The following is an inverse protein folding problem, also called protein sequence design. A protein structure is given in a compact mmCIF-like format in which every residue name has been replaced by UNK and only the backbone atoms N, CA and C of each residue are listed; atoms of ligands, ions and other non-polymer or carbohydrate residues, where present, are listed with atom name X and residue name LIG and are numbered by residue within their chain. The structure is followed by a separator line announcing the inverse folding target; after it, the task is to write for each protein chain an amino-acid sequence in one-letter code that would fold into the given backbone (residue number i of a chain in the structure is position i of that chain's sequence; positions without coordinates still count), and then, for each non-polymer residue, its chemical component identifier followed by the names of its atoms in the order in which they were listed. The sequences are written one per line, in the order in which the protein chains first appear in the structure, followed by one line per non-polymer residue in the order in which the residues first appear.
data_IF_414966435676
#
_entry.id   IF_414966435676
#
_cell.length_a   1.000
_cell.length_b   1.000
_cell.length_c   1.000
_cell.angle_alpha   90.00
_cell.angle_beta   90.00
_cell.angle_gamma   90.00
#
_symmetry.space_group_name_H-M   'P 1'
#
loop_
_entity.id
_entity.type
_entity.pdbx_description
1 polymer ?
#
# COMPACT_ATOMS: atom_id res chain seq x y z
N UNK A 1 4.10 -30.96 -10.32
CA UNK A 1 5.46 -30.30 -8.93
C UNK A 1 6.45 -30.18 -9.90
N UNK A 2 7.43 -29.49 -9.73
CA UNK A 2 8.46 -29.97 -9.34
C UNK A 2 9.11 -28.93 -8.78
N UNK A 3 10.79 -29.61 -7.84
CA UNK A 3 11.56 -29.19 -6.96
C UNK A 3 12.69 -28.37 -7.40
N UNK A 4 13.25 -27.09 -6.81
CA UNK A 4 14.12 -26.31 -6.69
C UNK A 4 14.92 -25.95 -5.70
N UNK A 5 15.68 -25.57 -5.64
CA UNK A 5 16.77 -25.27 -4.76
C UNK A 5 17.37 -24.35 -4.94
N UNK A 6 16.91 -23.20 -3.79
CA UNK A 6 17.75 -21.28 -4.03
C UNK A 6 18.29 -21.23 -2.71
N UNK A 7 19.09 -20.91 -3.02
CA UNK A 7 19.85 -19.90 -1.59
C UNK A 7 19.85 -21.24 -0.09
N UNK A 8 20.25 -22.25 -0.93
CA UNK A 8 19.69 -23.46 0.17
C UNK A 8 18.59 -23.59 1.05
N UNK A 9 17.47 -23.20 -0.10
CA UNK A 9 16.26 -23.54 0.32
C UNK A 9 15.74 -23.90 -0.65
N UNK A 10 15.11 -25.27 -0.24
CA UNK A 10 14.00 -26.52 -1.07
C UNK A 10 12.48 -25.30 -0.79
N UNK A 11 12.18 -25.44 -2.47
CA UNK A 11 10.99 -24.60 -2.58
C UNK A 11 10.45 -25.94 -3.78
N UNK A 12 8.80 -25.96 -3.32
CA UNK A 12 8.19 -27.23 -4.85
C UNK A 12 7.27 -26.16 -5.39
N UNK A 13 7.33 -26.11 -6.02
CA UNK A 13 6.30 -25.50 -7.67
C UNK A 13 5.57 -26.01 -7.91
N UNK A 14 4.12 -25.91 -7.53
CA UNK A 14 2.75 -26.44 -7.46
C UNK A 14 2.03 -25.61 -8.39
N UNK A 15 1.55 -26.05 -10.16
CA UNK A 15 0.71 -25.83 -11.14
C UNK A 15 -0.62 -26.74 -11.01
N UNK A 16 -0.22 -27.39 -10.29
CA UNK A 16 -1.98 -28.58 -10.57
C UNK A 16 -3.24 -27.90 -9.45
N UNK A 17 -4.16 -27.28 -9.95
CA UNK A 17 -5.50 -27.07 -9.17
C UNK A 17 -5.58 -27.61 -7.81
N UNK A 18 -5.60 -29.04 -7.65
CA UNK A 18 -6.21 -29.92 -7.09
C UNK A 18 -5.25 -30.27 -5.72
N UNK A 19 -3.96 -29.99 -6.14
CA UNK A 19 -2.99 -29.59 -4.91
C UNK A 19 -2.73 -28.38 -4.50
N UNK A 20 -2.83 -27.12 -5.04
CA UNK A 20 -3.11 -25.90 -4.47
C UNK A 20 -4.57 -25.45 -3.63
N UNK A 21 -5.66 -26.33 -4.02
CA UNK A 21 -7.15 -26.32 -3.47
C UNK A 21 -7.02 -26.56 -1.76
N UNK A 22 -6.59 -27.69 -1.49
CA UNK A 22 -6.30 -28.22 -0.18
C UNK A 22 -5.39 -26.74 0.81
N UNK A 23 -4.13 -26.14 0.00
CA UNK A 23 -3.54 -25.22 0.46
C UNK A 23 -4.51 -24.04 1.11
N UNK A 24 -5.10 -23.85 0.51
CA UNK A 24 -6.13 -22.31 0.77
C UNK A 24 -7.40 -22.36 1.41
N UNK A 25 -7.44 -23.70 1.94
CA UNK A 25 -8.70 -24.21 2.86
C UNK A 25 -8.80 -22.78 4.22
N UNK A 26 -9.63 -21.99 4.45
CA UNK A 26 -9.52 -21.28 5.87
C UNK A 26 -9.82 -22.26 6.91
N UNK A 27 -9.02 -23.27 7.16
CA UNK A 27 -8.91 -24.29 8.07
C UNK A 27 -8.30 -24.45 9.44
N UNK A 28 -8.10 -23.77 10.59
CA UNK A 28 -7.28 -24.84 11.42
C UNK A 28 -6.66 -25.47 11.42
N UNK A 29 -7.43 -27.01 10.30
CA UNK A 29 -6.88 -27.80 10.61
C UNK A 29 -5.89 -27.99 9.12
N UNK A 30 -5.67 -27.29 8.24
CA UNK A 30 -4.70 -27.26 7.09
C UNK A 30 -2.98 -27.03 7.68
N UNK A 31 -2.71 -27.81 6.66
CA UNK A 31 -1.02 -28.17 7.24
C UNK A 31 -0.58 -26.64 6.36
N UNK A 32 -1.06 -25.97 6.00
CA UNK A 32 -0.79 -24.43 5.91
C UNK A 32 -1.69 -22.99 6.42
N UNK A 33 -1.77 -23.03 7.55
CA UNK A 33 -2.44 -22.00 8.35
C UNK A 33 -1.99 -20.84 7.74
N UNK A 34 -0.89 -20.00 7.54
CA UNK A 34 -0.35 -19.34 7.69
C UNK A 34 0.41 -19.25 6.15
N UNK A 35 0.75 -18.45 4.96
CA UNK A 35 1.74 -18.28 3.93
C UNK A 35 2.83 -17.62 5.30
N UNK A 36 3.54 -18.93 4.99
CA UNK A 36 5.24 -18.87 5.66
C UNK A 36 5.80 -18.23 4.29
N UNK A 37 5.65 -17.16 4.27
CA UNK A 37 6.70 -16.18 3.22
C UNK A 37 7.76 -16.47 3.72
N UNK A 38 8.87 -17.10 2.91
CA UNK A 38 10.25 -17.17 3.61
C UNK A 38 10.57 -15.91 3.97
N UNK A 39 10.71 -15.03 5.15
CA UNK A 39 11.51 -14.00 5.39
C UNK A 39 12.61 -13.73 5.37
N UNK A 40 13.41 -13.92 4.50
CA UNK A 40 14.80 -13.73 4.25
C UNK A 40 15.69 -12.74 5.16
N UNK A 41 16.83 -13.01 5.68
CA UNK A 41 17.36 -12.08 6.33
C UNK A 41 17.41 -11.00 5.53
N UNK A 42 17.11 -10.57 4.58
CA UNK A 42 17.25 -9.29 3.75
C UNK A 42 15.71 -8.48 4.26
N UNK A 43 14.69 -9.27 3.74
CA UNK A 43 13.68 -8.52 4.47
C UNK A 43 13.31 -7.80 5.60
N UNK A 44 13.92 -8.65 6.73
CA UNK A 44 14.26 -8.23 8.05
C UNK A 44 15.29 -7.03 8.08
N UNK A 45 16.53 -6.85 7.64
CA UNK A 45 17.22 -6.31 7.00
C UNK A 45 16.62 -4.95 6.68
N UNK A 46 15.79 -5.16 5.51
CA UNK A 46 14.97 -4.21 4.83
C UNK A 46 14.23 -3.43 5.70
N UNK A 47 13.55 -4.02 6.84
CA UNK A 47 12.44 -3.51 7.48
C UNK A 47 11.08 -3.64 6.94
N UNK A 48 10.70 -4.55 5.98
CA UNK A 48 9.23 -4.72 5.91
C UNK A 48 8.75 -6.42 6.29
N UNK A 49 9.51 -6.74 7.66
CA UNK A 49 9.17 -7.43 7.98
C UNK A 49 8.07 -7.09 9.52
N UNK A 50 7.13 -8.23 10.26
CA UNK A 50 6.99 -8.10 11.59
C UNK A 50 5.88 -7.33 11.87
N UNK A 51 5.42 -6.61 10.44
CA UNK A 51 4.25 -5.90 11.02
C UNK A 51 3.10 -6.07 9.78
N UNK A 52 2.83 -5.17 9.53
CA UNK A 52 0.80 -5.63 8.05
C UNK A 52 0.97 -7.09 7.86
N UNK A 53 0.52 -6.88 6.98
CA UNK A 53 -0.43 -8.29 6.24
C UNK A 53 0.72 -9.21 5.49
N UNK A 54 1.12 -8.85 4.90
CA UNK A 54 1.67 -9.32 3.72
C UNK A 54 2.95 -10.08 4.68
N UNK A 55 3.89 -9.10 5.04
CA UNK A 55 4.90 -10.18 5.05
C UNK A 55 5.42 -10.80 6.81
N UNK A 56 3.95 -10.52 7.61
CA UNK A 56 4.08 -10.65 8.78
C UNK A 56 4.09 -12.44 9.43
N UNK A 57 4.85 -13.13 9.57
CA UNK A 57 4.74 -14.70 9.20
C UNK A 57 4.65 -14.94 11.07
N UNK A 58 4.23 -13.90 12.16
CA UNK A 58 4.03 -14.23 13.48
C UNK A 58 2.58 -14.54 13.26
N UNK A 59 1.94 -15.40 13.71
CA UNK A 59 0.31 -15.86 13.65
C UNK A 59 -0.19 -14.92 14.49
N UNK A 60 0.48 -14.75 15.74
CA UNK A 60 -0.85 -13.58 16.40
C UNK A 60 -0.79 -12.19 15.97
N UNK A 61 0.64 -12.05 15.58
CA UNK A 61 0.25 -10.79 15.10
C UNK A 61 -0.10 -10.63 14.27
N UNK A 62 0.01 -11.44 13.18
CA UNK A 62 -1.14 -11.20 11.75
C UNK A 62 -2.15 -11.84 11.96
N UNK A 63 -2.60 -12.19 12.74
CA UNK A 63 -3.87 -12.64 13.11
C UNK A 63 -4.59 -10.84 14.20
N UNK A 64 -3.79 -10.38 14.64
CA UNK A 64 -4.39 -8.93 15.41
C UNK A 64 -4.46 -8.42 14.24
N UNK A 65 -3.29 -7.64 13.33
CA UNK A 65 -3.06 -6.78 12.54
C UNK A 65 -4.31 -7.47 10.86
N UNK A 66 -4.49 -8.59 10.80
CA UNK A 66 -5.50 -8.66 9.94
C UNK A 66 -6.87 -8.42 10.24
N UNK A 67 -7.42 -8.33 11.82
CA UNK A 67 -8.80 -8.09 11.84
C UNK A 67 -9.04 -6.92 12.01
N UNK A 68 -8.19 -6.21 12.47
CA UNK A 68 -8.48 -4.50 12.17
C UNK A 68 -8.52 -4.06 10.71
N UNK A 69 -7.86 -4.56 9.79
CA UNK A 69 -7.37 -4.70 8.56
C UNK A 69 -8.60 -4.37 8.05
N UNK A 70 -9.04 -6.11 7.86
CA UNK A 70 -10.48 -6.48 7.58
C UNK A 70 -11.42 -5.33 8.02
N UNK A 71 -11.77 -4.89 8.96
CA UNK A 71 -12.77 -4.21 9.72
C UNK A 71 -12.82 -3.07 8.93
N UNK A 72 -11.47 -2.23 8.89
CA UNK A 72 -11.65 -1.04 8.25
C UNK A 72 -11.95 -0.63 7.10
N UNK A 73 -11.74 -1.99 5.62
CA UNK A 73 -12.04 -2.14 4.47
C UNK A 73 -13.40 -2.59 4.66
N UNK A 74 -14.71 -3.29 5.34
CA UNK A 74 -15.76 -3.69 5.26
C UNK A 74 -16.77 -2.62 6.17
N UNK A 75 -16.14 -1.87 6.28
CA UNK A 75 -16.92 -0.68 6.71
C UNK A 75 -18.10 -0.07 5.50
N UNK A 76 -19.04 0.02 5.87
CA UNK A 76 -19.95 0.58 4.49
C UNK A 76 -20.18 1.94 4.00
N UNK A 77 -18.93 2.82 4.69
CA UNK A 77 -18.40 3.99 4.65
C UNK A 77 -17.35 3.65 3.48
N UNK A 78 -16.36 2.93 4.13
CA UNK A 78 -15.31 2.26 2.92
C UNK A 78 -15.65 2.10 1.37
N UNK A 79 -17.00 1.18 1.41
CA UNK A 79 -17.12 1.00 0.30
C UNK A 79 -17.99 2.08 -1.46
N UNK A 80 -18.93 2.62 -0.27
CA UNK A 80 -19.66 3.95 -0.86
C UNK A 80 -18.89 5.11 -0.82
N UNK A 81 -17.70 5.53 -0.12
CA UNK A 81 -16.64 6.04 -0.29
C UNK A 81 -15.95 5.76 -1.21
N UNK A 82 -15.85 4.69 -1.63
CA UNK A 82 -14.43 4.06 -2.78
C UNK A 82 -15.17 4.38 -4.46
N UNK A 83 -16.19 4.28 -3.97
CA UNK A 83 -17.16 4.61 -5.50
C UNK A 83 -17.32 6.20 -6.17
N UNK A 84 -17.79 6.38 -4.79
CA UNK A 84 -17.81 8.30 -5.55
C UNK A 84 -16.44 9.26 -5.93
N UNK A 85 -15.49 8.80 -5.01
CA UNK A 85 -14.09 8.93 -5.24
C UNK A 85 -13.44 8.51 -6.37
N UNK A 86 -13.83 7.17 -6.45
CA UNK A 86 -13.09 7.00 -8.19
C UNK A 86 -13.77 7.51 -9.09
N UNK A 87 -14.88 8.03 -9.18
CA UNK A 87 -15.78 9.08 -10.23
C UNK A 87 -15.49 10.19 -10.44
N UNK A 88 -14.89 10.92 -9.01
CA UNK A 88 -14.39 12.09 -8.77
C UNK A 88 -13.23 12.00 -9.46
N UNK A 89 -12.18 11.25 -8.90
CA UNK A 89 -10.29 11.34 -9.28
C UNK A 89 -10.63 10.75 -10.82
N UNK A 90 -11.73 10.22 -11.27
CA UNK A 90 -11.56 9.71 -12.89
C UNK A 90 -11.36 11.03 -13.47
N UNK A 91 -13.11 11.55 -13.31
CA UNK A 91 -13.17 12.80 -14.14
C UNK A 91 -12.10 13.37 -14.00
N UNK A 92 -11.68 13.96 -12.80
CA UNK A 92 -10.23 15.11 -12.90
C UNK A 92 -9.13 14.64 -13.91
N UNK A 93 -8.81 12.88 -13.82
CA UNK A 93 -7.41 13.04 -14.63
C UNK A 93 -8.12 12.96 -15.94
N UNK A 94 -9.30 12.39 -16.40
CA UNK A 94 -10.05 12.79 -17.93
C UNK A 94 -9.67 14.07 -18.22
N UNK A 95 -10.11 15.35 -17.30
CA UNK A 95 -9.72 16.92 -17.66
C UNK A 95 -8.40 17.08 -18.10
N UNK A 96 -7.66 16.40 -16.97
CA UNK A 96 -6.41 16.61 -17.36
C UNK A 96 -5.74 16.33 -19.26
N UNK A 97 -6.27 14.92 -19.16
CA UNK A 97 -5.80 14.30 -20.39
C UNK A 97 -6.57 14.83 -21.53
N UNK A 98 -7.91 15.43 -21.44
CA UNK A 98 -8.26 16.86 -22.38
C UNK A 98 -7.80 17.97 -22.34
N UNK A 99 -6.87 18.26 -21.95
CA UNK A 99 -6.12 19.27 -21.82
C UNK A 99 -4.77 19.15 -22.62
N UNK A 100 -4.49 17.80 -22.36
CA UNK A 100 -2.84 17.22 -23.31
C UNK A 100 -3.25 17.61 -24.87
N UNK A 101 -4.34 17.29 -24.86
CA UNK A 101 -4.59 17.21 -26.61
C UNK A 101 -5.07 15.44 -27.03
N UNK A 102 -6.09 15.41 -28.33
CA UNK A 102 -6.16 14.20 -28.31
C UNK A 102 -5.04 13.07 -29.23
N UNK A 103 -3.92 14.04 -29.17
CA UNK A 103 -3.02 13.18 -29.95
C UNK A 103 -1.67 13.67 -29.09
N UNK A 104 -1.77 13.37 -27.56
CA UNK A 104 -0.66 13.69 -26.79
C UNK A 104 -0.62 11.59 -26.29
N UNK A 105 0.61 11.32 -26.48
CA UNK A 105 0.95 10.26 -26.32
C UNK A 105 0.84 9.69 -24.55
N UNK A 106 -0.20 9.15 -23.86
CA UNK A 106 -0.07 8.95 -22.66
C UNK A 106 0.79 7.73 -22.23
N UNK A 107 1.93 8.09 -21.49
CA UNK A 107 2.37 7.03 -20.27
C UNK A 107 1.56 6.43 -19.21
N UNK A 108 0.51 5.39 -19.85
CA UNK A 108 -0.58 4.81 -19.12
C UNK A 108 -0.01 4.56 -17.42
N UNK A 109 1.33 3.42 -17.89
CA UNK A 109 1.07 2.84 -16.01
C UNK A 109 1.99 4.23 -15.13
N UNK A 110 2.31 5.90 -15.66
CA UNK A 110 2.48 6.69 -14.53
C UNK A 110 1.05 7.23 -14.24
N UNK A 111 0.30 7.45 -15.04
CA UNK A 111 -0.94 7.39 -14.93
C UNK A 111 -1.58 6.64 -13.93
N UNK A 112 -1.82 5.68 -13.81
CA UNK A 112 -2.63 4.52 -13.23
C UNK A 112 -2.12 4.30 -12.05
N UNK A 113 -0.69 4.63 -12.04
CA UNK A 113 0.07 4.85 -11.05
C UNK A 113 -0.31 5.53 -9.95
N UNK A 114 -0.30 6.50 -10.24
CA UNK A 114 -0.98 8.38 -9.59
C UNK A 114 -2.66 7.76 -9.37
N UNK A 115 -2.90 7.48 -10.34
CA UNK A 115 -4.31 7.27 -9.73
C UNK A 115 -5.05 6.76 -8.68
N UNK A 116 -4.66 5.30 -8.78
CA UNK A 116 -4.81 4.20 -7.68
C UNK A 116 -4.13 4.73 -6.56
N UNK A 117 -2.97 5.72 -6.51
CA UNK A 117 -2.07 6.33 -5.42
C UNK A 117 -3.55 7.56 -4.88
N UNK A 118 -3.86 7.80 -5.66
CA UNK A 118 -4.84 9.09 -5.33
C UNK A 118 -5.83 8.69 -4.35
N UNK A 119 -6.40 7.27 -5.20
CA UNK A 119 -7.39 6.70 -4.43
C UNK A 119 -7.43 6.40 -3.30
N UNK A 120 -6.21 5.08 -3.08
CA UNK A 120 -6.02 4.23 -1.78
C UNK A 120 -5.29 5.44 -0.61
N UNK A 121 -4.75 6.28 -0.98
CA UNK A 121 -4.09 7.17 -0.02
C UNK A 121 -5.54 8.12 0.47
N UNK A 122 -6.38 8.36 -0.34
CA UNK A 122 -7.55 9.34 0.47
C UNK A 122 -8.50 8.27 1.14
N UNK A 123 -8.72 6.82 0.08
CA UNK A 123 -9.22 5.99 1.50
C UNK A 123 -8.76 5.66 2.63
N UNK A 124 -7.25 5.36 2.51
CA UNK A 124 -6.50 4.58 3.85
C UNK A 124 -6.42 6.08 4.72
N UNK A 125 -5.94 7.48 4.11
CA UNK A 125 -5.33 8.13 5.19
C UNK A 125 -6.25 9.63 5.29
N UNK A 126 -7.76 9.16 4.22
CA UNK A 126 -8.84 10.44 4.66
C UNK A 126 -7.96 11.89 4.01
N UNK A 127 -6.93 11.99 3.18
CA UNK A 127 -6.34 13.02 2.59
C UNK A 127 -6.15 12.38 1.27
N UNK A 128 -5.72 13.82 0.26
CA UNK A 128 -5.50 13.57 -1.09
C UNK A 128 -3.75 13.38 -1.30
N UNK A 129 -3.22 12.65 -1.83
CA UNK A 129 -1.91 12.84 -2.29
C UNK A 129 -1.64 13.89 -3.36
N UNK A 130 -3.02 14.41 -4.50
CA UNK A 130 -2.90 14.81 -5.78
C UNK A 130 -1.37 14.80 -6.38
N UNK A 131 -1.44 13.47 -6.52
CA UNK A 131 -0.18 12.56 -7.12
C UNK A 131 -0.71 12.79 -9.06
N UNK A 132 -2.13 12.20 -9.07
CA UNK A 132 -2.68 13.06 -10.92
C UNK A 132 -2.29 14.76 -10.87
N UNK A 133 -2.57 15.49 -10.56
CA UNK A 133 -2.39 16.96 -10.40
C UNK A 133 -1.26 17.33 -10.60
N UNK A 134 -0.33 16.82 -9.50
CA UNK A 134 1.02 16.64 -9.75
C UNK A 134 1.79 16.14 -10.97
N UNK A 135 1.51 15.33 -11.14
CA UNK A 135 2.25 14.48 -12.51
C UNK A 135 1.36 15.23 -14.13
N UNK A 136 0.61 15.68 -13.95
CA UNK A 136 0.03 16.40 -15.01
C UNK A 136 0.86 17.58 -15.02
N UNK A 137 1.01 18.29 -13.68
CA UNK A 137 2.14 20.02 -13.82
C UNK A 137 3.56 19.12 -14.45
N UNK A 138 3.72 18.48 -14.39
CA UNK A 138 5.37 18.00 -14.30
C UNK A 138 5.63 17.85 -15.95
N UNK A 139 4.25 17.62 -16.93
CA UNK A 139 3.97 17.17 -18.39
C UNK A 139 3.78 18.37 -18.82
N UNK A 140 3.31 19.76 -18.47
CA UNK A 140 3.13 21.35 -18.88
C UNK A 140 3.88 22.01 -18.44
N UNK A 141 4.52 22.84 -19.71
CA UNK A 141 5.33 24.18 -19.10
C UNK A 141 4.77 25.15 -18.56
N UNK A 142 3.50 25.36 -18.42
CA UNK A 142 2.88 26.26 -17.48
C UNK A 142 2.98 26.39 -16.11
N UNK A 143 3.19 24.59 -15.78
CA UNK A 143 3.60 24.41 -14.52
C UNK A 143 5.17 25.49 -13.60
N UNK A 144 5.80 25.98 -14.76
CA UNK A 144 6.82 27.00 -14.22
C UNK A 144 6.23 28.86 -13.67
N UNK A 145 5.30 28.46 -13.82
CA UNK A 145 4.22 29.81 -13.73
C UNK A 145 3.55 29.89 -12.28
N UNK A 146 3.53 28.28 -11.64
CA UNK A 146 2.88 27.79 -10.54
C UNK A 146 3.68 28.47 -9.44
N UNK A 147 2.88 29.31 -8.21
CA UNK A 147 3.79 29.58 -6.93
C UNK A 147 4.65 28.17 -6.13
N UNK A 148 5.09 28.58 -5.55
CA UNK A 148 6.75 28.02 -4.43
C UNK A 148 5.92 26.95 -3.93
N UNK A 149 4.84 27.20 -3.66
CA UNK A 149 4.03 26.47 -2.23
C UNK A 149 3.24 25.33 -3.36
N UNK A 150 3.12 25.54 -4.29
CA UNK A 150 2.92 24.57 -5.07
C UNK A 150 3.37 23.74 -5.78
N UNK A 151 4.75 24.43 -6.05
CA UNK A 151 5.71 23.75 -6.55
C UNK A 151 6.03 22.89 -5.71
N UNK A 152 6.43 23.22 -4.21
CA UNK A 152 6.57 22.24 -2.97
C UNK A 152 5.84 20.91 -2.89
N UNK A 153 4.59 21.23 -2.91
CA UNK A 153 3.53 20.29 -2.94
C UNK A 153 3.78 19.23 -4.13
N UNK A 154 4.01 19.72 -5.35
CA UNK A 154 3.97 18.59 -6.77
C UNK A 154 5.02 17.76 -6.09
N UNK A 155 6.28 18.45 -6.30
CA UNK A 155 7.48 17.85 -5.83
C UNK A 155 7.21 16.75 -4.58
N UNK A 156 6.78 17.08 -3.41
CA UNK A 156 6.09 16.17 -2.18
C UNK A 156 5.42 15.04 -2.77
N UNK A 157 4.85 14.99 -3.28
CA UNK A 157 3.90 14.19 -3.85
C UNK A 157 4.39 13.44 -4.94
N UNK A 158 5.44 13.73 -5.67
CA UNK A 158 5.79 13.09 -7.19
C UNK A 158 6.58 12.15 -5.59
N UNK A 159 8.06 12.74 -4.64
CA UNK A 159 8.96 12.30 -4.23
C UNK A 159 8.59 10.73 -3.12
N UNK A 160 7.10 11.47 -2.99
CA UNK A 160 6.69 9.80 -2.21
C UNK A 160 6.25 8.61 -2.99
N UNK A 161 5.77 9.28 -4.36
CA UNK A 161 5.19 7.87 -5.29
C UNK A 161 6.56 7.32 -5.24
N UNK A 162 7.45 8.46 -6.07
CA UNK A 162 8.87 7.84 -6.26
C UNK A 162 9.50 6.70 -5.23
N UNK A 163 9.43 7.17 -4.44
CA UNK A 163 9.69 6.53 -2.69
C UNK A 163 9.03 5.14 -2.54
N UNK A 164 8.14 5.50 -2.91
CA UNK A 164 7.31 3.92 -2.61
C UNK A 164 7.62 3.09 -3.45
N UNK A 165 7.43 3.85 -4.79
CA UNK A 165 8.04 2.58 -5.82
C UNK A 165 9.78 2.00 -6.01
N UNK A 166 10.31 3.11 -5.12
CA UNK A 166 11.58 2.48 -4.88
C UNK A 166 12.02 1.39 -3.78
N UNK A 167 10.81 1.24 -2.68
CA UNK A 167 10.77 0.88 -1.42
C UNK A 167 10.24 -0.96 -2.46
N UNK A 168 8.98 -0.93 -3.13
CA UNK A 168 8.24 -1.71 -3.69
C UNK A 168 9.28 -2.57 -4.33
N UNK A 169 10.37 -2.24 -5.30
CA UNK A 169 11.27 -2.87 -6.32
C UNK A 169 12.47 -2.79 -4.94
N UNK A 170 12.74 -2.53 -4.53
CA UNK A 170 13.81 -2.50 -3.24
C UNK A 170 13.76 -3.52 -2.72
N UNK A 171 12.53 -4.33 -2.40
CA UNK A 171 12.34 -5.58 -1.54
C UNK A 171 12.70 -6.55 -2.43
N UNK A 172 12.60 -6.39 -3.64
CA UNK A 172 13.35 -7.67 -4.64
C UNK A 172 14.85 -7.81 -4.28
N UNK A 173 15.72 -6.84 -4.17
CA UNK A 173 17.18 -6.90 -3.70
C UNK A 173 17.30 -7.19 -2.81
N UNK A 174 16.46 -6.80 -2.03
CA UNK A 174 16.91 -7.22 -0.39
C UNK A 174 16.87 -9.08 -0.48
N UNK A 175 15.76 -9.67 -1.41
CA UNK A 175 14.76 -11.05 -1.50
C UNK A 175 16.40 -12.00 -2.13
N UNK A 176 16.93 -11.13 -3.12
CA UNK A 176 18.22 -11.83 -4.07
C UNK A 176 19.22 -11.77 -3.73
N UNK A 177 19.98 -10.74 -3.08
CA UNK A 177 21.28 -10.55 -2.63
C UNK A 177 21.12 -11.29 -1.18
N UNK A 178 22.17 -12.66 -1.23
CA UNK A 178 22.45 -12.63 0.48
C UNK A 178 23.28 -11.05 0.97
N UNK A 179 23.22 -11.21 2.62
CA UNK A 179 23.83 -10.59 3.41
C UNK A 179 25.41 -9.91 2.98
N UNK A 180 26.11 -11.31 2.98
CA UNK A 180 27.43 -10.89 2.47
C UNK A 180 27.62 -9.98 1.52
N UNK A 181 26.64 -10.08 0.44
CA UNK A 181 26.40 -9.43 -0.61
C UNK A 181 26.11 -7.90 -0.68
N UNK A 182 24.99 -7.45 0.48
CA UNK A 182 24.44 -6.23 0.74
C UNK A 182 25.59 -5.62 1.36
N UNK A 183 26.34 -6.09 2.21
CA UNK A 183 27.17 -5.42 3.39
C UNK A 183 28.77 -5.26 2.57
N UNK A 184 29.21 -5.97 1.57
CA UNK A 184 30.88 -6.02 1.80
C UNK A 184 30.84 -5.81 0.06
N UNK A 185 30.12 -6.40 -1.04
CA UNK A 185 30.11 -6.49 -2.69
C UNK A 185 30.34 -4.73 -2.85
N UNK A 186 31.00 -3.82 -3.71
CA UNK A 186 30.67 -2.49 -3.61
C UNK A 186 29.67 -2.22 -4.00
N UNK A 187 29.31 -2.36 -5.25
CA UNK A 187 28.02 -1.82 -6.28
C UNK A 187 27.16 -2.24 -5.49
N UNK A 188 26.47 -3.60 -5.10
CA UNK A 188 25.36 -3.88 -4.28
C UNK A 188 25.13 -3.26 -2.71
N UNK A 189 26.61 -3.20 -2.37
CA UNK A 189 26.17 -2.33 -0.74
C UNK A 189 25.85 -0.97 -1.12
N UNK A 190 26.46 -0.25 -2.14
CA UNK A 190 26.08 1.14 -2.50
C UNK A 190 24.52 1.35 -3.28
N UNK A 191 23.67 0.23 -3.15
CA UNK A 191 22.67 -0.06 -3.39
C UNK A 191 21.59 -0.17 -2.49
N UNK A 192 21.83 -1.12 -1.73
CA UNK A 192 21.34 -1.69 -0.60
C UNK A 192 21.10 -0.41 0.17
N UNK A 193 22.41 0.71 0.65
CA UNK A 193 22.35 1.58 1.37
C UNK A 193 21.09 2.28 1.13
N UNK A 194 21.17 3.31 -0.19
CA UNK A 194 20.24 3.74 -0.80
C UNK A 194 19.17 3.65 -0.92
N UNK A 195 18.49 1.90 -0.86
CA UNK A 195 17.55 1.58 -0.78
C UNK A 195 17.02 1.50 0.83
N UNK A 196 17.69 1.42 1.99
CA UNK A 196 17.19 1.80 3.08
C UNK A 196 17.62 3.13 3.43
N UNK A 197 17.90 4.18 3.05
CA UNK A 197 17.67 5.54 3.11
C UNK A 197 16.52 6.23 2.13
N UNK A 198 15.74 5.58 1.40
CA UNK A 198 14.60 5.43 0.94
C UNK A 198 13.60 5.17 1.66
N UNK A 199 13.40 3.89 2.22
CA UNK A 199 12.83 3.73 3.12
C UNK A 199 12.81 4.03 4.34
N UNK A 200 13.95 4.52 5.04
CA UNK A 200 14.10 5.69 6.59
C UNK A 200 13.06 6.56 5.89
N UNK A 201 13.76 7.53 4.70
CA UNK A 201 12.51 8.62 4.40
C UNK A 201 11.01 8.49 4.24
N UNK A 202 10.94 6.93 3.58
CA UNK A 202 9.19 7.09 3.43
C UNK A 202 8.53 6.67 4.91
N UNK A 203 9.33 6.48 5.53
CA UNK A 203 8.41 5.48 6.66
C UNK A 203 8.70 7.07 7.37
N UNK A 204 9.52 7.90 8.25
CA UNK A 204 9.28 8.93 8.40
C UNK A 204 8.22 9.75 7.80
N UNK A 205 8.09 9.96 6.54
CA UNK A 205 6.76 10.47 6.13
C UNK A 205 5.26 9.59 6.58
N UNK A 206 5.35 8.43 7.04
CA UNK A 206 4.03 8.38 7.13
C UNK A 206 4.17 7.88 8.63
N UNK A 207 5.00 7.81 9.35
CA UNK A 207 4.82 8.61 11.03
C UNK A 207 4.54 9.94 11.11
N UNK A 208 4.85 10.52 10.32
CA UNK A 208 4.27 12.27 10.56
C UNK A 208 3.08 12.58 10.25
N UNK A 209 2.35 11.52 9.19
CA UNK A 209 0.53 11.23 8.93
C UNK A 209 -0.36 10.75 10.33
N UNK A 210 0.62 9.59 10.70
CA UNK A 210 0.00 8.96 11.72
C UNK A 210 0.02 10.73 13.19
N UNK A 211 1.54 10.96 13.45
CA UNK A 211 1.40 12.13 14.31
C UNK A 211 0.37 12.74 14.49
N UNK A 212 0.31 13.50 13.06
CA UNK A 212 -0.74 14.35 12.64
C UNK A 212 -2.28 14.04 12.70
N UNK A 213 -2.48 12.83 12.28
CA UNK A 213 -3.87 12.28 12.12
C UNK A 213 -4.15 12.01 13.96
N UNK A 214 -3.09 11.82 15.05
CA UNK A 214 -2.96 11.42 15.96
C UNK A 214 -3.84 12.86 16.91
N UNK A 215 -3.31 13.87 16.75
CA UNK A 215 -2.99 15.27 17.19
C UNK A 215 -4.29 15.95 16.75
N UNK A 216 -4.84 15.61 15.58
CA UNK A 216 -6.24 15.88 14.84
C UNK A 216 -7.45 15.50 15.94
N UNK A 217 -7.33 14.01 16.14
CA UNK A 217 -8.43 13.61 16.51
C UNK A 217 -8.24 13.92 18.22
N UNK A 218 -7.28 13.94 18.74
CA UNK A 218 -6.88 14.54 20.31
C UNK A 218 -7.67 16.15 20.49
N UNK A 219 -7.41 16.59 19.49
CA UNK A 219 -7.84 18.60 19.63
C UNK A 219 -9.53 18.45 18.99
N UNK A 220 -10.15 17.13 18.39
CA UNK A 220 -11.23 17.10 18.23
C UNK A 220 -12.86 17.07 19.25
N UNK A 221 -13.28 17.86 19.42
CA UNK A 221 -13.96 17.90 20.62
C UNK A 221 -15.30 16.29 20.67
N UNK A 222 -15.50 15.71 22.13
CA UNK A 222 -15.77 14.11 22.30
C UNK A 222 -17.58 14.51 21.54
N UNK A 223 -18.41 15.37 21.43
CA UNK A 223 -19.43 15.56 20.43
C UNK A 223 -19.24 15.58 19.09
N UNK A 224 -18.22 16.00 18.30
CA UNK A 224 -18.02 15.92 16.89
C UNK A 224 -17.35 14.27 16.46
N UNK A 225 -18.18 13.79 15.30
CA UNK A 225 -17.07 12.71 14.28
C UNK A 225 -16.32 12.71 14.43
N UNK A 226 -15.16 12.04 14.27
CA UNK A 226 -14.64 11.77 13.33
C UNK A 226 -14.62 10.92 12.36
N UNK A 227 -13.58 11.73 11.35
CA UNK A 227 -13.66 10.79 10.04
C UNK A 227 -13.70 9.40 9.68
N UNK A 228 -14.60 8.94 9.18
CA UNK A 228 -14.27 7.12 8.78
C UNK A 228 -13.05 6.93 7.81
N UNK A 229 -12.45 6.75 7.86
CA UNK A 229 -11.19 6.49 6.96
C UNK A 229 -10.11 4.97 8.01
N UNK A 230 -9.37 4.27 7.72
CA UNK A 230 -8.24 3.45 7.83
C UNK A 230 -7.69 3.52 8.61
N UNK A 231 -6.60 4.91 8.51
CA UNK A 231 -5.83 5.40 9.80
C UNK A 231 -6.52 6.07 11.02
N UNK A 232 -7.87 6.32 10.37
CA UNK A 232 -8.85 6.86 12.20
C UNK A 232 -9.29 5.77 12.79
N UNK A 233 -9.76 4.24 12.12
CA UNK A 233 -9.85 2.91 12.63
C UNK A 233 -8.87 2.67 13.27
N UNK A 234 -7.67 3.03 12.72
CA UNK A 234 -6.53 1.70 13.47
C UNK A 234 -5.68 2.98 14.65
N UNK A 235 -6.09 4.22 14.50
CA UNK A 235 -5.83 4.92 15.27
C UNK A 235 -6.45 4.79 16.59
N UNK A 236 -7.77 4.77 16.69
CA UNK A 236 -9.29 4.75 17.13
C UNK A 236 -9.33 3.33 17.98
N UNK A 237 -9.09 2.42 17.40
CA UNK A 237 -9.06 1.21 17.60
C UNK A 237 -8.99 0.76 19.12
N UNK A 238 -9.83 0.10 20.04
CA UNK A 238 -9.66 -0.16 21.13
C UNK A 238 -9.54 1.04 22.18
N UNK A 239 -9.61 2.21 21.79
CA UNK A 239 -9.84 3.42 22.47
C UNK A 239 -11.55 3.73 22.98
N UNK A 240 -11.77 5.17 23.78
CA UNK A 240 -12.78 5.56 24.03
C UNK A 240 -13.17 5.97 22.78
N UNK A 241 -12.57 6.31 21.66
CA UNK A 241 -12.78 7.23 20.68
C UNK A 241 -12.98 6.05 19.40
N UNK A 242 -13.14 4.63 19.24
CA UNK A 242 -13.28 3.79 18.82
C UNK A 242 -14.60 3.80 17.69
N UNK A 243 -14.14 4.33 16.61
CA UNK A 243 -15.36 4.62 15.71
C UNK A 243 -16.01 3.06 15.12
N UNK A 244 -15.36 1.78 15.28
CA UNK A 244 -16.02 0.66 15.12
C UNK A 244 -16.75 0.62 16.22
N UNK A 245 -17.58 -0.01 15.83
CA UNK A 245 -18.69 -0.57 17.25
C UNK A 245 -18.70 -1.87 17.38
N UNK A 246 -18.16 -2.57 16.51
CA UNK A 246 -18.04 -4.33 16.68
C UNK A 246 -17.00 -4.49 17.95
N UNK A 247 -17.50 -4.49 18.89
CA UNK A 247 -16.78 -5.40 19.84
C UNK A 247 -16.87 -7.43 19.86
N UNK A 248 -16.15 -7.72 19.30
CA UNK A 248 -16.59 -9.30 19.12
C UNK A 248 -16.35 -9.82 20.39
N UNK A 249 -17.41 -10.15 20.56
CA UNK A 249 -17.94 -10.98 21.96
C UNK A 249 -16.81 -12.35 22.63
N UNK A 250 -16.56 -12.84 21.96
CA UNK A 250 -15.20 -13.16 22.05
C UNK A 250 -13.92 -13.72 21.72
N UNK A 251 -13.38 -12.37 21.64
CA UNK A 251 -11.98 -12.27 21.80
C UNK A 251 -11.41 -12.27 22.72
N UNK A 252 -10.03 -13.26 22.00
CA UNK A 252 -8.20 -13.18 22.87
C UNK A 252 -8.50 -11.69 23.67
N UNK A 253 -7.90 -11.62 24.69
CA UNK A 253 -7.60 -10.94 25.63
C UNK A 253 -6.68 -9.63 25.32
N UNK A 254 -5.54 -10.46 24.40
CA UNK A 254 -4.43 -10.09 23.41
C UNK A 254 -4.93 -8.87 22.10
N UNK A 255 -5.85 -9.10 21.88
CA UNK A 255 -6.78 -8.40 21.10
C UNK A 255 -7.87 -7.17 21.27
N UNK A 256 -7.92 -6.75 22.75
CA UNK A 256 -8.53 -5.88 23.20
C UNK A 256 -7.38 -4.44 23.12
N UNK A 257 -6.48 -4.90 23.17
CA UNK A 257 -4.91 -3.28 23.48
C UNK A 257 -4.66 -2.91 22.13
N UNK A 258 -5.10 -1.21 22.45
CA UNK A 258 -4.50 -0.40 20.84
C UNK A 258 -3.56 -0.79 19.81
N UNK A 259 -3.36 -0.47 18.84
CA UNK A 259 -2.94 -0.68 17.74
C UNK A 259 -1.84 0.04 17.69
N UNK A 260 0.02 -0.05 18.05
CA UNK A 260 0.83 0.44 18.00
C UNK A 260 1.24 1.38 16.88
N UNK A 261 2.17 2.10 16.67
CA UNK A 261 2.40 3.32 15.52
C UNK A 261 3.05 2.33 14.69
N UNK A 262 4.17 1.13 15.55
CA UNK A 262 4.57 -0.03 14.27
C UNK A 262 3.66 -0.28 13.47
N UNK A 263 2.70 -0.97 14.03
CA UNK A 263 1.35 -1.60 13.43
C UNK A 263 0.75 -1.09 12.41
N UNK A 264 0.14 0.38 12.91
CA UNK A 264 -0.33 1.43 12.23
C UNK A 264 0.36 1.81 10.75
N UNK A 265 1.86 1.83 10.89
CA UNK A 265 2.63 1.94 10.02
C UNK A 265 2.73 0.77 8.74
N UNK A 266 2.55 -0.16 9.40
CA UNK A 266 3.18 -1.44 8.81
C UNK A 266 1.60 -1.67 8.01
N UNK A 267 0.64 -1.62 8.25
CA UNK A 267 -1.06 -1.82 7.88
C UNK A 267 -0.97 -1.03 6.81
N UNK A 268 -1.05 0.64 7.12
CA UNK A 268 -1.09 1.78 6.29
C UNK A 268 0.10 1.67 4.98
N UNK A 269 1.21 1.09 5.01
CA UNK A 269 1.93 0.70 3.59
C UNK A 269 1.67 -0.46 3.26
N UNK A 270 0.80 -1.15 3.97
CA UNK A 270 0.45 -2.32 3.30
C UNK A 270 -0.51 -2.19 1.98
N UNK A 271 -1.81 -1.29 2.69
CA UNK A 271 -2.68 -0.73 2.30
C UNK A 271 -2.63 -0.01 0.91
N UNK A 272 -1.52 1.40 0.85
CA UNK A 272 -1.26 2.25 -0.08
C UNK A 272 -0.01 1.59 -0.83
N UNK A 273 0.45 0.72 -0.92
CA UNK A 273 1.53 -0.48 -1.65
C UNK A 273 0.72 -1.09 -2.61
N UNK A 274 0.00 -1.93 -2.02
CA UNK A 274 -0.88 -2.96 -2.49
C UNK A 274 -2.11 -2.57 -3.36
N UNK A 275 -2.69 -1.42 -2.90
CA UNK A 275 -3.85 -0.53 -3.56
C UNK A 275 -3.14 0.30 -4.86
N UNK A 276 -1.32 0.66 -4.52
CA UNK A 276 -1.09 1.95 -5.75
C UNK A 276 -0.71 0.55 -7.03
N UNK A 277 0.35 -0.27 -6.70
CA UNK A 277 1.30 -0.94 -7.91
C UNK A 277 -0.11 -1.96 -8.50
N UNK A 278 -0.91 -3.13 -7.56
CA UNK A 278 -1.43 -4.33 -8.07
C UNK A 278 -2.84 -3.77 -8.88
N UNK A 279 -3.21 -2.50 -8.19
CA UNK A 279 -4.38 -1.70 -9.02
C UNK A 279 -4.19 -1.48 -10.44
N UNK A 280 -2.83 -0.42 -11.05
CA UNK A 280 -2.51 0.11 -11.88
C UNK A 280 -2.16 -0.39 -12.90
N UNK A 281 -1.17 -1.52 -12.50
CA UNK A 281 -0.70 -3.02 -13.34
C UNK A 281 -2.16 -3.70 -14.12
N UNK A 282 -3.40 -3.83 -13.34
CA UNK A 282 -4.66 -4.65 -13.94
C UNK A 282 -5.15 -3.81 -14.65
N UNK A 283 -5.37 -2.49 -14.44
CA UNK A 283 -6.14 -1.53 -15.32
C UNK A 283 -5.17 -1.00 -16.48
N UNK A 284 -3.92 -1.12 -16.31
CA UNK A 284 -2.52 -1.22 -17.77
C UNK A 284 -3.11 -2.69 -18.75
N UNK A 285 -3.37 -3.62 -18.06
CA UNK A 285 -3.77 -4.77 -18.74
C UNK A 285 -5.23 -4.80 -19.48
N UNK A 286 -6.15 -4.28 -18.82
CA UNK A 286 -7.65 -4.02 -19.23
C UNK A 286 -7.68 -3.45 -20.28
N UNK A 287 -6.51 -2.31 -20.14
CA UNK A 287 -6.82 -1.29 -21.55
C UNK A 287 -6.16 -1.81 -22.32
N UNK A 288 -4.83 -2.52 -22.38
CA UNK A 288 -4.09 -2.90 -23.44
C UNK A 288 -4.88 -4.01 -24.38
N UNK A 289 -5.73 -4.95 -23.30
CA UNK A 289 -6.52 -5.89 -23.79
C UNK A 289 -7.75 -5.82 -24.51
N UNK A 290 -8.36 -4.43 -24.19
CA UNK A 290 -9.53 -3.76 -24.63
C UNK A 290 -8.72 -3.14 -26.05
N UNK A 291 -7.66 -2.44 -26.25
CA UNK A 291 -6.97 -2.07 -27.45
C UNK A 291 -6.76 -3.03 -28.30
N UNK A 292 -6.79 -4.17 -28.26
CA UNK A 292 -5.95 -5.37 -29.02
C UNK A 292 -7.62 -6.18 -29.37
N UNK A 293 -8.67 -5.88 -28.86
CA UNK A 293 -9.93 -6.57 -28.98
C UNK A 293 -11.22 -5.91 -29.05
N UNK A 294 -11.10 -5.49 -30.42
CA UNK A 294 -12.47 -4.60 -30.65
C UNK A 294 -13.58 -4.81 -30.67
N UNK A 295 -13.67 -5.94 -30.86
CA UNK A 295 -14.83 -7.15 -30.92
C UNK A 295 -15.69 -6.97 -29.18
N UNK A 296 -15.08 -6.70 -28.48
CA UNK A 296 -15.20 -6.62 -26.87
C UNK A 296 -15.62 -5.12 -26.06
N UNK A 297 -15.15 -4.36 -27.13
CA UNK A 297 -15.42 -2.94 -27.00
C UNK A 297 -17.02 -2.78 -27.29
N UNK A 298 -17.85 -2.71 -26.03
CA UNK A 298 -19.25 -2.37 -26.59
C UNK A 298 -19.44 -0.97 -26.51
#
# INVERSE_FOLDING_TARGET
MFELSLAGQRTIFLCNTDLIENMNIPSTKTRYPFRRYIVSEGVKEYGIDGTGIINNIDPKSWKYNRQFFAQAMMTPSFNYQAVEWMNELWSEMESFWNKLGENHELDLIKWMHRFSNDMIFKISIGKRNNSVASYYHTLVPESNDLDEKEKEKIKESEDFIQSLETLIRGAIYFFYFNRFMRHYVPFIRGKAISLLKNRDYLYEKLYNIIKERRTEIENTPLNQPLRHDMLTSFITANTPRDINIVRHGDVDADLLRPITDKEILGNILDAIGGGTDTVSNLFCFIVYHLGHHPEVKI
#
